data_IF_946513760880
#
_entry.id   IF_946513760880
#
_cell.length_a   1.000
_cell.length_b   1.000
_cell.length_c   1.000
_cell.angle_alpha   90.00
_cell.angle_beta   90.00
_cell.angle_gamma   90.00
#
_symmetry.space_group_name_H-M   'P 1'
#
loop_
_entity.id
_entity.type
_entity.pdbx_description
1 polymer ?
#
# COMPACT_ATOMS: atom_id res chain seq x y z
N UNK A 1 9.27 1.13 -17.12
CA UNK A 1 10.15 2.59 -17.25
C UNK A 1 8.84 3.14 -15.83
N UNK A 2 10.11 4.33 -15.17
CA UNK A 2 9.02 4.49 -13.77
C UNK A 2 7.75 5.80 -14.87
N UNK A 3 6.98 6.18 -14.47
CA UNK A 3 5.49 6.90 -14.97
C UNK A 3 5.97 8.52 -14.48
N UNK A 4 5.42 9.34 -15.20
CA UNK A 4 5.63 10.81 -14.95
C UNK A 4 4.93 11.70 -13.22
N UNK A 5 3.85 10.50 -12.84
CA UNK A 5 4.01 10.46 -11.52
C UNK A 5 4.88 9.34 -10.28
N UNK A 6 5.55 8.51 -10.86
CA UNK A 6 7.09 8.07 -9.98
C UNK A 6 7.86 8.85 -9.38
N UNK A 7 8.15 10.15 -10.80
CA UNK A 7 9.32 10.61 -10.73
C UNK A 7 8.98 11.90 -10.41
N UNK A 8 7.58 12.43 -9.96
CA UNK A 8 7.45 13.83 -9.31
C UNK A 8 7.29 13.34 -7.78
N UNK A 9 6.85 12.31 -7.45
CA UNK A 9 6.19 11.64 -6.08
C UNK A 9 7.83 11.70 -5.61
N UNK A 10 8.70 11.19 -5.96
CA UNK A 10 10.05 11.08 -5.38
C UNK A 10 10.57 11.77 -5.26
N UNK A 11 10.38 13.02 -5.86
CA UNK A 11 10.86 14.68 -5.83
C UNK A 11 10.17 15.65 -4.73
N UNK A 12 8.96 15.51 -4.60
CA UNK A 12 8.21 16.17 -3.43
C UNK A 12 8.50 15.20 -1.97
N UNK A 13 9.18 13.89 -1.97
CA UNK A 13 9.41 13.04 -0.58
C UNK A 13 10.71 13.85 -0.14
N UNK A 14 11.62 14.51 -0.75
CA UNK A 14 12.92 15.21 -0.31
C UNK A 14 12.31 16.31 0.38
N UNK A 15 12.19 16.59 1.50
CA UNK A 15 12.37 17.49 2.68
C UNK A 15 13.74 17.26 3.13
N UNK A 16 14.52 18.75 2.46
CA UNK A 16 15.87 18.64 2.78
C UNK A 16 15.81 19.87 4.04
N UNK A 17 15.59 18.88 5.25
CA UNK A 17 15.80 19.60 6.43
C UNK A 17 16.97 18.81 7.21
N UNK A 18 17.45 19.33 7.94
CA UNK A 18 18.64 19.08 8.06
C UNK A 18 18.39 17.67 9.93
N UNK A 19 18.98 16.49 9.68
CA UNK A 19 18.64 15.81 10.29
C UNK A 19 19.23 15.56 11.91
N UNK A 20 19.44 15.45 13.03
CA UNK A 20 20.50 15.23 13.88
C UNK A 20 21.20 14.04 14.42
N UNK A 21 21.97 14.08 14.49
CA UNK A 21 23.01 12.64 14.91
C UNK A 21 21.94 11.60 15.77
N UNK A 22 21.44 11.68 16.58
CA UNK A 22 20.26 10.86 17.15
C UNK A 22 19.14 10.58 16.13
N UNK A 23 18.61 11.44 15.17
CA UNK A 23 17.72 10.89 14.40
C UNK A 23 18.19 10.20 13.58
N UNK A 24 19.32 10.38 13.18
CA UNK A 24 19.69 9.32 11.93
C UNK A 24 20.16 7.98 12.68
N UNK A 25 20.91 8.22 13.62
CA UNK A 25 21.15 6.79 14.51
C UNK A 25 19.87 5.87 14.86
N UNK A 26 19.00 6.39 15.45
CA UNK A 26 17.48 6.04 15.28
C UNK A 26 16.82 5.19 14.44
N UNK A 27 17.22 6.05 12.96
CA UNK A 27 16.67 5.73 11.49
C UNK A 27 17.76 4.76 11.12
N UNK A 28 18.82 4.44 11.39
CA UNK A 28 20.06 3.26 11.06
C UNK A 28 19.38 1.95 11.31
N UNK A 29 19.11 2.46 13.52
CA UNK A 29 18.28 0.70 13.61
C UNK A 29 17.13 0.36 13.68
N UNK A 30 16.30 1.75 13.02
CA UNK A 30 14.70 0.89 12.68
C UNK A 30 14.74 -0.29 11.83
N UNK A 31 13.46 -0.87 12.28
CA UNK A 31 13.21 -2.06 11.48
C UNK A 31 12.34 -1.84 10.15
N UNK A 32 12.11 -0.60 10.15
CA UNK A 32 11.24 -0.18 8.77
C UNK A 32 12.29 -0.15 7.42
N UNK A 33 13.18 0.59 8.24
CA UNK A 33 14.23 1.24 7.07
C UNK A 33 14.87 0.12 7.03
N UNK A 34 15.64 -1.03 7.60
CA UNK A 34 16.50 -1.85 7.42
C UNK A 34 15.69 -3.62 7.01
N UNK A 35 14.64 -3.66 6.61
CA UNK A 35 14.06 -4.82 6.38
C UNK A 35 14.60 -4.89 4.80
N UNK A 36 14.24 -4.28 3.79
CA UNK A 36 14.57 -4.02 1.90
C UNK A 36 15.99 -4.79 1.85
N UNK A 37 17.23 -3.65 3.17
CA UNK A 37 18.47 -4.35 2.72
C UNK A 37 18.75 -5.72 3.04
N UNK A 38 18.13 -5.98 4.34
CA UNK A 38 18.25 -7.25 4.40
C UNK A 38 17.71 -8.42 3.98
N UNK A 39 16.98 -7.83 3.64
CA UNK A 39 15.92 -9.13 2.36
C UNK A 39 16.44 -9.29 0.86
N UNK A 40 16.94 -8.21 0.48
CA UNK A 40 17.95 -7.63 -0.70
C UNK A 40 18.85 -9.04 -0.29
N UNK A 41 20.05 -8.71 0.82
CA UNK A 41 21.36 -9.12 0.85
C UNK A 41 21.00 -11.00 0.94
N UNK A 42 19.60 -11.14 1.84
CA UNK A 42 19.46 -12.66 1.87
C UNK A 42 19.27 -13.30 0.39
N UNK A 43 18.60 -12.48 -0.57
CA UNK A 43 18.05 -12.92 -1.68
C UNK A 43 19.46 -12.97 -2.74
N UNK A 44 20.49 -12.34 -2.77
CA UNK A 44 21.65 -12.05 -3.48
C UNK A 44 22.63 -13.08 -2.71
N UNK A 45 23.11 -13.67 -1.56
CA UNK A 45 23.69 -14.30 -0.75
C UNK A 45 23.21 -15.72 -0.89
N UNK A 46 21.77 -15.89 -0.95
CA UNK A 46 21.28 -17.18 -1.66
C UNK A 46 21.50 -17.54 -3.33
N UNK A 47 21.61 -16.78 -3.86
CA UNK A 47 21.67 -17.07 -5.44
C UNK A 47 22.96 -17.01 -5.66
N UNK A 48 23.73 -16.31 -4.97
CA UNK A 48 25.75 -16.93 -4.84
C UNK A 48 25.85 -17.93 -4.95
N UNK A 49 25.24 -18.26 -3.43
CA UNK A 49 25.51 -19.75 -2.98
C UNK A 49 24.99 -20.95 -4.10
N UNK A 50 23.64 -20.21 -4.75
CA UNK A 50 23.01 -21.55 -6.01
C UNK A 50 24.25 -21.45 -7.07
N UNK A 51 24.51 -20.81 -7.25
CA UNK A 51 25.72 -20.47 -8.58
C UNK A 51 26.63 -21.43 -8.18
N UNK A 52 27.26 -21.25 -6.96
CA UNK A 52 28.61 -21.88 -6.44
C UNK A 52 28.32 -23.33 -6.40
N UNK A 53 26.97 -23.67 -5.80
CA UNK A 53 26.51 -25.61 -5.69
C UNK A 53 26.12 -25.92 -6.89
N UNK A 54 25.65 -25.31 -8.06
CA UNK A 54 25.11 -25.90 -9.13
C UNK A 54 26.75 -26.11 -9.88
N UNK A 55 27.32 -25.40 -9.19
CA UNK A 55 29.12 -25.55 -10.08
C UNK A 55 29.02 -25.08 -11.52
N UNK A 56 30.22 -25.68 -12.42
CA UNK A 56 31.03 -24.62 -13.42
C UNK A 56 30.35 -25.34 -14.84
N UNK A 57 30.06 -26.93 -14.81
CA UNK A 57 29.80 -27.38 -15.75
C UNK A 57 27.99 -26.93 -16.07
N UNK A 58 27.29 -27.53 -14.92
CA UNK A 58 25.96 -26.85 -14.90
C UNK A 58 25.50 -25.10 -15.63
N UNK A 59 26.72 -24.01 -14.59
CA UNK A 59 26.69 -23.11 -14.97
C UNK A 59 27.28 -22.57 -16.96
N UNK A 60 27.60 -23.82 -16.94
CA UNK A 60 28.18 -23.74 -18.44
C UNK A 60 27.76 -24.00 -19.24
N UNK A 61 26.21 -24.75 -18.81
CA UNK A 61 25.43 -25.45 -19.70
C UNK A 61 24.78 -24.31 -20.24
N UNK A 62 24.10 -24.09 -18.97
CA UNK A 62 23.20 -22.73 -18.59
C UNK A 62 23.40 -21.21 -19.60
N UNK A 63 25.00 -20.77 -19.42
CA UNK A 63 25.53 -20.03 -20.67
C UNK A 63 25.52 -19.92 -21.96
N UNK A 64 26.03 -21.29 -22.12
CA UNK A 64 25.93 -21.94 -23.65
C UNK A 64 24.37 -22.02 -24.16
N UNK A 65 23.12 -22.38 -23.53
CA UNK A 65 21.88 -22.53 -23.89
C UNK A 65 21.50 -21.25 -24.15
N UNK A 66 21.58 -20.15 -23.18
CA UNK A 66 21.24 -18.98 -23.24
C UNK A 66 22.12 -18.20 -24.62
N UNK A 67 23.14 -18.57 -24.98
CA UNK A 67 23.87 -17.98 -26.16
C UNK A 67 23.26 -18.42 -27.18
N UNK A 68 22.77 -20.02 -27.07
CA UNK A 68 22.14 -20.49 -28.64
C UNK A 68 20.69 -19.87 -28.71
N UNK A 69 19.64 -19.37 -27.76
CA UNK A 69 18.68 -18.54 -27.98
C UNK A 69 18.60 -17.46 -28.70
N UNK A 70 19.60 -16.95 -28.98
CA UNK A 70 19.49 -15.39 -29.87
C UNK A 70 19.28 -14.62 -28.82
N UNK A 71 19.31 -12.93 -29.40
CA UNK A 71 18.60 -12.13 -28.85
C UNK A 71 19.70 -11.29 -28.30
N UNK A 72 20.63 -11.75 -28.06
CA UNK A 72 22.23 -11.00 -27.59
C UNK A 72 21.96 -11.09 -25.71
N UNK A 73 21.06 -11.92 -25.47
CA UNK A 73 20.46 -12.55 -24.39
C UNK A 73 21.48 -12.37 -22.73
N UNK A 74 23.03 -13.11 -23.34
CA UNK A 74 24.30 -13.20 -22.48
C UNK A 74 24.45 -11.76 -22.28
N UNK A 75 24.52 -10.51 -23.50
CA UNK A 75 24.93 -8.79 -23.21
C UNK A 75 24.12 -8.18 -22.56
N UNK A 76 22.91 -8.99 -22.50
CA UNK A 76 21.72 -8.15 -22.18
C UNK A 76 21.75 -7.54 -20.10
N UNK A 77 21.45 -6.31 -19.77
CA UNK A 77 21.28 -6.12 -18.61
C UNK A 77 21.28 -6.69 -17.34
N UNK A 78 19.81 -7.41 -17.48
CA UNK A 78 19.62 -8.22 -16.30
C UNK A 78 19.78 -9.52 -17.17
N UNK A 79 21.38 -10.13 -17.97
CA UNK A 79 21.46 -11.46 -17.62
C UNK A 79 22.20 -12.33 -16.41
N UNK A 80 22.52 -11.73 -15.28
CA UNK A 80 23.58 -11.90 -14.53
C UNK A 80 22.16 -12.31 -13.27
N UNK A 81 21.14 -11.63 -13.72
CA UNK A 81 20.02 -11.88 -12.82
C UNK A 81 19.34 -13.30 -13.13
N UNK A 82 18.88 -13.27 -14.67
CA UNK A 82 18.20 -14.66 -14.83
C UNK A 82 19.60 -15.57 -14.90
N UNK A 83 20.38 -15.63 -14.92
CA UNK A 83 21.83 -16.58 -14.91
C UNK A 83 21.82 -17.01 -13.78
N UNK A 84 21.36 -16.26 -12.33
CA UNK A 84 21.34 -16.56 -10.90
C UNK A 84 20.16 -17.14 -10.70
N UNK A 85 18.45 -17.07 -11.24
CA UNK A 85 18.31 -17.50 -10.76
C UNK A 85 17.93 -19.28 -11.79
N UNK A 86 18.27 -19.38 -12.97
CA UNK A 86 18.06 -20.21 -13.40
C UNK A 86 19.34 -21.38 -12.57
N UNK A 87 20.24 -20.88 -12.35
CA UNK A 87 21.19 -21.57 -11.32
C UNK A 87 20.29 -22.31 -9.93
N UNK A 88 19.23 -21.50 -9.18
CA UNK A 88 18.54 -21.24 -8.16
C UNK A 88 17.62 -22.95 -8.55
N UNK A 89 16.96 -22.95 -10.10
CA UNK A 89 16.18 -23.75 -10.51
C UNK A 89 17.10 -25.05 -10.43
N UNK A 90 18.37 -25.33 -10.66
CA UNK A 90 18.68 -26.42 -11.16
C UNK A 90 19.75 -27.23 -9.52
N UNK A 91 19.72 -26.33 -8.66
CA UNK A 91 19.87 -26.77 -7.30
C UNK A 91 18.76 -27.33 -6.38
N UNK A 92 17.34 -26.91 -6.95
CA UNK A 92 16.15 -26.99 -6.24
C UNK A 92 15.74 -28.71 -7.10
N UNK A 93 16.76 -29.11 -8.16
CA UNK A 93 16.35 -30.12 -8.54
C UNK A 93 15.45 -30.10 -10.44
N UNK A 94 15.33 -28.65 -10.47
CA UNK A 94 14.64 -28.61 -11.68
C UNK A 94 15.46 -28.66 -13.13
N UNK A 95 15.24 -28.89 -14.34
CA UNK A 95 16.01 -28.31 -15.36
C UNK A 95 16.04 -26.77 -15.85
N UNK A 96 17.00 -26.17 -15.74
CA UNK A 96 17.02 -24.74 -16.32
C UNK A 96 17.36 -25.01 -17.64
N UNK A 97 17.49 -25.43 -18.38
CA UNK A 97 17.78 -25.12 -19.71
C UNK A 97 16.30 -25.42 -20.38
N UNK A 98 15.35 -25.99 -19.67
CA UNK A 98 13.78 -26.52 -20.08
C UNK A 98 13.04 -25.10 -19.92
N UNK A 99 13.27 -24.53 -18.76
CA UNK A 99 12.61 -23.90 -17.67
C UNK A 99 13.25 -21.98 -18.75
N UNK A 100 14.10 -22.15 -19.43
CA UNK A 100 14.96 -21.02 -20.04
C UNK A 100 13.83 -21.15 -21.55
N UNK A 101 13.77 -22.32 -22.31
CA UNK A 101 13.29 -22.66 -23.59
C UNK A 101 11.96 -22.19 -23.15
N UNK A 102 11.08 -22.81 -22.28
CA UNK A 102 9.48 -22.50 -21.66
C UNK A 102 9.02 -21.31 -21.48
N UNK A 103 9.98 -20.64 -20.82
CA UNK A 103 10.54 -19.18 -20.55
C UNK A 103 10.27 -18.22 -22.31
N UNK A 104 11.01 -18.61 -23.49
CA UNK A 104 11.48 -18.26 -24.32
C UNK A 104 10.10 -19.00 -25.44
N UNK A 105 9.10 -19.66 -25.22
CA UNK A 105 8.71 -20.01 -26.08
C UNK A 105 7.37 -19.17 -26.49
N UNK A 106 7.23 -18.11 -25.81
CA UNK A 106 6.52 -17.04 -26.22
C UNK A 106 7.13 -16.01 -26.64
N UNK A 107 6.90 -15.48 -28.11
CA UNK A 107 7.86 -14.26 -28.83
C UNK A 107 8.23 -13.33 -27.88
N UNK A 108 9.35 -12.59 -27.50
CA UNK A 108 10.07 -11.78 -26.90
C UNK A 108 9.58 -10.05 -27.88
N UNK A 109 9.49 -10.50 -29.16
CA UNK A 109 9.26 -8.82 -29.60
C UNK A 109 10.02 -8.03 -29.38
N UNK A 110 10.29 -6.43 -29.50
CA UNK A 110 11.18 -5.81 -29.40
C UNK A 110 11.73 -4.70 -27.76
N UNK A 111 11.62 -6.50 -26.77
CA UNK A 111 11.89 -6.19 -25.60
C UNK A 111 13.33 -5.07 -25.47
N UNK A 112 13.24 -4.49 -24.39
CA UNK A 112 14.58 -3.38 -24.49
C UNK A 112 15.75 -4.43 -23.65
N UNK A 113 14.97 -5.15 -22.80
CA UNK A 113 15.83 -5.99 -21.94
C UNK A 113 15.06 -7.44 -22.31
N UNK A 114 15.80 -8.20 -23.14
CA UNK A 114 14.95 -10.01 -23.07
C UNK A 114 15.80 -10.82 -22.11
N UNK A 115 16.39 -10.51 -21.09
CA UNK A 115 16.87 -11.20 -19.83
C UNK A 115 16.12 -11.11 -19.15
N UNK A 116 15.23 -9.92 -18.86
CA UNK A 116 14.91 -9.22 -18.04
C UNK A 116 13.08 -10.08 -18.44
N UNK A 117 12.85 -10.26 -19.65
CA UNK A 117 11.47 -10.56 -20.18
C UNK A 117 11.27 -12.28 -19.60
N UNK A 118 12.42 -12.70 -19.93
CA UNK A 118 12.35 -14.30 -19.28
C UNK A 118 12.41 -14.70 -18.01
N UNK A 119 13.68 -13.73 -17.33
CA UNK A 119 13.45 -13.87 -15.96
C UNK A 119 11.89 -13.78 -15.34
N UNK A 120 11.37 -12.89 -15.54
CA UNK A 120 9.82 -12.72 -15.60
C UNK A 120 8.87 -13.69 -15.64
N UNK A 121 9.22 -14.61 -16.80
CA UNK A 121 8.64 -15.92 -17.28
C UNK A 121 9.07 -17.08 -16.70
N UNK A 122 10.32 -17.21 -15.72
CA UNK A 122 10.50 -17.90 -15.24
C UNK A 122 9.73 -18.67 -14.23
N UNK A 123 9.40 -20.03 -14.09
CA UNK A 123 8.48 -21.01 -13.26
C UNK A 123 8.68 -20.01 -11.72
N UNK A 124 7.48 -19.83 -11.18
CA UNK A 124 7.69 -19.38 -9.64
C UNK A 124 8.00 -20.69 -9.21
N UNK A 125 8.82 -20.74 -8.22
CA UNK A 125 9.02 -22.49 -8.12
C UNK A 125 7.91 -22.84 -6.68
N UNK A 126 7.85 -23.56 -7.18
CA UNK A 126 6.48 -24.38 -6.64
C UNK A 126 6.60 -24.43 -5.20
N UNK A 127 6.36 -23.34 -4.02
CA UNK A 127 5.95 -24.03 -2.51
C UNK A 127 4.95 -22.86 -1.93
N UNK A 128 4.02 -24.14 -2.03
CA UNK A 128 2.66 -23.66 -1.41
C UNK A 128 2.83 -24.11 0.27
N UNK A 129 3.43 -24.95 0.25
CA UNK A 129 3.64 -25.57 1.56
C UNK A 129 4.55 -24.67 2.86
N UNK A 130 4.14 -24.66 3.99
CA UNK A 130 4.64 -23.94 4.61
C UNK A 130 6.62 -24.30 4.96
N UNK A 131 6.95 -25.33 4.52
CA UNK A 131 8.04 -25.57 4.68
C UNK A 131 9.23 -24.71 3.28
N UNK A 132 8.58 -24.26 2.42
CA UNK A 132 8.81 -23.89 1.24
C UNK A 132 8.88 -22.86 1.17
N UNK A 133 8.40 -21.83 2.38
CA UNK A 133 8.83 -20.69 2.17
C UNK A 133 9.69 -20.17 3.24
N UNK A 134 10.24 -19.09 2.34
CA UNK A 134 11.55 -18.44 3.38
C UNK A 134 11.25 -17.53 4.30
N UNK A 135 12.24 -17.00 4.72
CA UNK A 135 12.06 -15.75 5.88
C UNK A 135 11.43 -14.56 5.54
N UNK A 136 10.19 -14.14 4.56
CA UNK A 136 9.07 -13.77 4.11
C UNK A 136 8.49 -14.83 2.47
N UNK A 137 7.33 -13.98 3.22
CA UNK A 137 6.43 -15.03 1.98
C UNK A 137 7.05 -15.17 0.41
N UNK A 138 7.22 -14.29 0.46
CA UNK A 138 7.81 -14.04 -1.19
C UNK A 138 9.20 -14.10 -1.24
N UNK A 139 9.94 -14.47 -0.81
CA UNK A 139 11.19 -14.95 -0.62
C UNK A 139 11.35 -16.58 -0.93
N UNK A 140 12.48 -16.95 -1.55
CA UNK A 140 12.73 -18.45 -0.94
C UNK A 140 13.11 -18.99 -0.18
N UNK A 141 12.97 -20.49 0.39
CA UNK A 141 13.65 -20.72 1.27
C UNK A 141 14.70 -21.46 1.22
N UNK A 142 15.71 -21.57 1.80
CA UNK A 142 17.18 -22.04 1.66
C UNK A 142 17.13 -23.72 0.99
N UNK A 143 17.64 -23.69 -0.46
CA UNK A 143 17.23 -25.48 -1.02
C UNK A 143 18.38 -26.12 0.32
N UNK A 144 17.35 -27.27 -0.29
CA UNK A 144 18.15 -28.64 1.64
C UNK A 144 19.75 -28.41 0.48
N UNK A 145 20.06 -28.98 -0.19
CA UNK A 145 21.50 -29.05 -0.89
C UNK A 145 22.61 -27.94 -0.07
N UNK A 146 22.00 -26.79 -0.06
CA UNK A 146 22.79 -25.57 0.82
C UNK A 146 22.94 -26.00 2.21
N UNK A 147 21.54 -25.94 2.79
CA UNK A 147 21.53 -26.18 4.33
C UNK A 147 22.99 -27.37 4.55
N UNK A 148 23.12 -28.24 3.85
CA UNK A 148 24.08 -28.90 4.41
C UNK A 148 25.88 -28.52 3.93
N UNK A 149 26.19 -27.30 2.90
CA UNK A 149 27.11 -26.99 2.51
C UNK A 149 27.55 -26.05 3.61
N UNK A 150 29.22 -26.70 4.60
CA UNK A 150 29.52 -25.47 5.50
C UNK A 150 30.33 -24.31 5.66
N UNK A 151 29.85 -23.87 4.05
CA UNK A 151 30.48 -22.38 4.08
C UNK A 151 29.30 -21.46 3.89
N UNK A 152 28.02 -21.80 3.29
CA UNK A 152 26.89 -21.44 3.02
C UNK A 152 25.55 -21.34 4.21
N UNK A 153 25.53 -22.47 4.46
CA UNK A 153 24.88 -23.14 5.92
C UNK A 153 24.32 -21.68 7.16
N UNK A 154 25.44 -21.78 7.86
CA UNK A 154 25.63 -20.60 8.88
C UNK A 154 25.08 -19.56 8.51
N UNK A 155 26.18 -19.06 7.17
CA UNK A 155 25.58 -17.37 6.67
C UNK A 155 24.43 -17.36 6.47
N UNK A 156 23.70 -17.77 5.44
CA UNK A 156 22.57 -17.69 5.02
C UNK A 156 21.47 -18.20 6.07
N UNK A 157 21.28 -18.91 7.20
CA UNK A 157 20.60 -19.11 8.13
C UNK A 157 20.53 -17.79 8.88
N UNK A 158 21.73 -17.24 9.33
CA UNK A 158 21.93 -15.85 9.83
C UNK A 158 21.31 -14.66 9.46
N UNK A 159 21.07 -14.73 8.28
CA UNK A 159 20.59 -13.80 7.12
C UNK A 159 18.95 -13.80 7.51
N UNK A 160 18.92 -15.15 6.81
CA UNK A 160 17.20 -15.86 7.14
C UNK A 160 16.49 -15.05 8.41
N UNK A 161 17.28 -15.66 9.77
CA UNK A 161 17.01 -15.26 10.67
C UNK A 161 16.88 -13.29 11.42
N UNK A 162 18.19 -12.92 10.62
CA UNK A 162 17.94 -11.56 10.69
C UNK A 162 16.76 -10.92 10.07
N UNK A 163 15.89 -11.49 8.36
CA UNK A 163 14.94 -10.57 7.59
C UNK A 163 13.88 -11.39 8.80
N UNK A 164 13.33 -12.51 9.43
CA UNK A 164 12.67 -13.01 10.22
C UNK A 164 12.73 -11.93 11.62
N UNK A 165 13.81 -11.75 12.39
CA UNK A 165 13.53 -10.55 13.29
C UNK A 165 13.45 -9.51 13.11
N UNK A 166 13.37 -9.29 11.98
CA UNK A 166 12.85 -7.27 11.41
C UNK A 166 11.70 -7.55 11.15
N UNK A 167 10.72 -8.68 10.46
CA UNK A 167 9.51 -8.69 10.29
C UNK A 167 8.97 -8.62 11.41
N UNK A 168 9.17 -9.74 12.37
CA UNK A 168 7.94 -9.94 13.58
C UNK A 168 8.32 -8.38 14.56
N UNK A 169 9.47 -7.64 14.37
CA UNK A 169 9.37 -6.19 15.06
C UNK A 169 8.68 -5.36 14.24
N UNK A 170 8.46 -5.50 12.75
CA UNK A 170 7.49 -4.84 12.45
C UNK A 170 5.94 -4.99 12.60
N UNK A 171 5.71 -6.57 12.45
CA UNK A 171 4.31 -6.83 12.54
C UNK A 171 3.68 -6.60 13.71
N UNK A 172 5.14 -6.77 15.39
CA UNK A 172 4.62 -6.35 16.60
C UNK A 172 4.54 -4.53 16.69
N UNK A 173 5.07 -3.49 15.97
CA UNK A 173 4.75 -2.56 16.09
C UNK A 173 3.12 -2.07 15.17
N UNK A 174 2.70 -3.09 14.09
CA UNK A 174 1.93 -2.73 13.67
C UNK A 174 0.92 -2.89 13.91
N UNK A 175 0.53 -4.01 14.93
CA UNK A 175 -0.33 -4.63 15.70
C UNK A 175 -0.71 -3.45 16.90
N UNK A 176 -0.25 -3.15 17.31
CA UNK A 176 0.51 -1.87 17.95
C UNK A 176 -0.43 -0.67 17.82
N UNK A 177 -0.59 0.23 16.39
CA UNK A 177 -0.77 0.99 16.11
C UNK A 177 -2.46 0.66 16.30
N UNK A 178 -2.89 2.28 17.02
CA UNK A 178 -3.76 3.46 16.70
C UNK A 178 -4.42 4.57 15.97
N UNK A 179 -5.41 4.45 16.18
CA UNK A 179 -5.37 6.18 15.32
C UNK A 179 -4.50 7.24 14.67
N UNK A 180 -4.10 7.10 16.15
CA UNK A 180 -3.06 8.42 16.50
C UNK A 180 -1.42 7.94 15.74
N UNK A 181 -1.39 6.77 16.24
CA UNK A 181 -0.15 6.55 15.42
C UNK A 181 -0.03 5.97 14.16
N UNK A 182 -1.16 5.45 13.71
CA UNK A 182 -1.23 4.97 12.33
C UNK A 182 -0.83 5.59 11.09
N UNK A 183 0.04 5.28 10.13
CA UNK A 183 0.36 6.15 8.85
C UNK A 183 -1.25 5.93 8.36
N UNK A 184 -1.51 7.32 7.18
CA UNK A 184 -2.92 7.41 6.35
C UNK A 184 -3.21 6.06 5.95
N UNK A 185 -2.59 5.34 5.45
CA UNK A 185 -3.11 3.85 4.45
C UNK A 185 -3.52 3.12 5.30
N UNK A 186 -2.66 2.74 6.80
CA UNK A 186 -3.53 1.84 7.73
C UNK A 186 -4.97 2.34 8.57
N UNK A 187 -4.92 3.60 8.72
CA UNK A 187 -5.84 3.80 9.55
C UNK A 187 -7.45 3.02 9.14
N UNK A 188 -7.76 2.86 7.53
CA UNK A 188 -8.92 2.42 7.75
C UNK A 188 -8.90 0.97 7.81
N UNK A 189 -7.96 0.56 8.45
CA UNK A 189 -7.31 -1.38 8.54
C UNK A 189 -7.68 -1.67 10.16
N UNK A 190 -7.83 -0.65 10.93
CA UNK A 190 -7.42 -0.80 12.24
C UNK A 190 -8.74 -1.75 12.91
N UNK A 191 -9.44 -1.54 12.62
CA UNK A 191 -10.45 -2.34 13.21
C UNK A 191 -11.09 -3.49 12.58
N UNK A 192 -10.50 -4.15 11.41
CA UNK A 192 -10.26 -4.91 10.94
C UNK A 192 -9.48 -6.25 11.14
N UNK A 193 -8.67 -6.82 9.96
CA UNK A 193 -7.46 -7.95 10.28
C UNK A 193 -6.40 -6.94 10.77
N UNK A 194 -6.21 -7.46 12.25
CA UNK A 194 -4.55 -6.55 12.65
C UNK A 194 -3.38 -7.49 12.30
N UNK A 195 -3.98 -8.69 11.96
CA UNK A 195 -2.62 -9.62 10.95
C UNK A 195 -2.31 -9.10 9.94
N UNK A 196 -3.65 -9.20 8.84
CA UNK A 196 -3.22 -8.14 7.69
C UNK A 196 -2.58 -7.03 7.82
N UNK A 197 -3.03 -6.34 8.45
CA UNK A 197 -2.46 -4.84 8.89
C UNK A 197 -0.79 -4.79 8.73
N UNK A 198 -0.43 -5.84 9.79
CA UNK A 198 0.72 -6.40 10.06
C UNK A 198 1.82 -7.29 8.95
N UNK A 199 1.15 -7.86 8.17
CA UNK A 199 1.85 -8.20 7.46
C UNK A 199 1.86 -7.21 5.66
N UNK A 200 0.88 -6.59 5.52
CA UNK A 200 1.07 -5.38 4.72
C UNK A 200 2.05 -3.97 5.09
N UNK A 201 2.24 -4.09 6.68
CA UNK A 201 3.28 -3.16 6.80
C UNK A 201 4.68 -3.90 6.67
N UNK A 202 5.08 -5.37 6.78
CA UNK A 202 6.04 -6.11 6.60
C UNK A 202 6.22 -5.72 5.29
N UNK A 203 5.05 -5.92 3.89
CA UNK A 203 5.24 -5.97 2.43
C UNK A 203 5.52 -4.69 2.11
N UNK A 204 5.53 -3.91 2.42
CA UNK A 204 5.35 -2.15 2.36
C UNK A 204 7.46 -1.91 2.78
N UNK A 205 7.26 -2.06 4.05
CA UNK A 205 8.70 -1.94 4.24
C UNK A 205 10.28 -3.15 3.59
N UNK A 206 9.81 -4.17 3.40
CA UNK A 206 10.47 -5.16 2.31
C UNK A 206 10.82 -4.70 1.17
N UNK A 207 9.76 -4.06 0.30
CA UNK A 207 9.92 -3.35 -0.75
C UNK A 207 9.96 -1.74 -1.02
N UNK A 208 10.78 -1.35 0.08
CA UNK A 208 11.35 0.12 0.39
C UNK A 208 10.07 0.92 -0.03
N UNK A 209 9.08 0.53 0.32
CA UNK A 209 6.87 1.58 -0.08
C UNK A 209 7.79 2.99 0.70
N UNK A 210 7.96 3.85 0.33
CA UNK A 210 7.47 5.58 0.83
C UNK A 210 6.91 5.70 1.85
N UNK A 211 7.10 6.01 2.87
CA UNK A 211 6.06 6.25 3.91
C UNK A 211 4.73 7.39 3.43
N UNK A 212 5.15 8.22 2.39
CA UNK A 212 4.49 9.02 1.63
C UNK A 212 3.49 8.10 0.99
N UNK A 213 3.73 7.39 0.15
CA UNK A 213 2.81 6.74 -0.89
C UNK A 213 1.68 5.80 0.06
N UNK A 214 0.59 6.63 0.00
CA UNK A 214 -0.82 6.17 0.22
C UNK A 214 -1.25 4.96 -0.37
N UNK A 215 -0.88 3.92 -1.09
CA UNK A 215 -1.30 2.78 -1.55
C UNK A 215 -1.26 1.77 -0.80
N UNK A 216 -2.28 0.95 -0.23
CA UNK A 216 -2.49 -0.03 0.98
C UNK A 216 -0.75 -0.74 0.71
N UNK A 217 -0.31 -1.24 -0.40
CA UNK A 217 0.78 -2.61 -0.13
C UNK A 217 1.97 -1.05 -1.34
N UNK A 218 1.84 -0.50 -1.73
CA UNK A 218 2.54 0.31 -2.15
C UNK A 218 2.69 0.27 -4.11
N UNK A 219 3.51 0.42 -4.61
CA UNK A 219 3.45 0.20 -6.05
C UNK A 219 3.24 -1.30 -6.44
N UNK A 220 2.58 -1.49 -7.61
CA UNK A 220 2.21 -3.08 -8.28
C UNK A 220 3.69 -3.62 -8.40
N UNK A 221 4.03 -4.81 -8.15
CA UNK A 221 5.25 -5.64 -8.22
C UNK A 221 4.77 -6.55 -9.27
N UNK A 222 6.04 -6.14 -9.99
CA UNK A 222 5.77 -7.18 -11.73
C UNK A 222 6.41 -8.23 -11.08
N UNK A 223 6.02 -9.47 -12.13
CA UNK A 223 5.80 -10.85 -11.67
C UNK A 223 7.34 -11.57 -11.68
N UNK A 224 6.93 -11.73 -9.72
CA UNK A 224 7.79 -12.34 -9.08
C UNK A 224 6.92 -12.85 -8.20
N UNK A 225 7.57 -13.92 -6.98
CA UNK A 225 6.24 -14.25 -5.88
C UNK A 225 6.19 -13.04 -5.06
N UNK A 226 6.36 -11.96 -5.43
CA UNK A 226 5.82 -10.28 -4.58
C UNK A 226 4.39 -10.20 -5.23
N UNK A 227 4.52 -10.11 -6.19
CA UNK A 227 3.29 -9.98 -7.60
C UNK A 227 2.34 -10.67 -6.72
N UNK A 228 2.53 -12.63 -6.80
CA UNK A 228 1.53 -13.54 -6.29
C UNK A 228 1.14 -13.16 -4.94
N UNK A 229 1.90 -12.54 -3.87
CA UNK A 229 1.67 -12.62 -2.46
C UNK A 229 0.92 -10.74 -2.45
N UNK A 230 1.06 -9.95 -3.20
CA UNK A 230 0.39 -8.38 -3.16
C UNK A 230 -1.08 -8.73 -3.41
N UNK A 231 -1.49 -9.59 -4.88
CA UNK A 231 -2.50 -10.08 -5.06
C UNK A 231 -3.24 -10.96 -4.24
N UNK A 232 -2.77 -11.66 -3.03
CA UNK A 232 -3.19 -12.20 -2.47
C UNK A 232 -3.63 -11.61 -0.79
N UNK A 233 -2.99 -10.44 -1.39
CA UNK A 233 -2.88 -9.57 0.34
C UNK A 233 -4.28 -8.12 -0.19
N UNK A 234 -4.29 -8.15 -1.75
CA UNK A 234 -5.54 -7.75 -2.37
C UNK A 234 -6.71 -8.01 -2.28
N UNK A 235 -6.51 -9.25 -2.38
CA UNK A 235 -7.92 -10.10 -2.65
C UNK A 235 -8.45 -10.83 -1.14
N UNK A 236 -7.78 -10.56 0.33
CA UNK A 236 -8.09 -10.99 1.26
C UNK A 236 -8.87 -9.84 1.70
N UNK A 237 -7.84 -8.29 1.18
CA UNK A 237 -8.40 -6.91 1.85
C UNK A 237 -9.73 -6.74 1.52
N UNK A 238 -10.08 -7.20 0.28
CA UNK A 238 -11.48 -7.18 -0.88
C UNK A 238 -12.25 -7.91 0.17
N UNK A 239 -12.00 -9.14 0.58
CA UNK A 239 -12.77 -10.16 1.17
C UNK A 239 -13.33 -9.40 2.75
N UNK A 240 -12.23 -8.84 3.57
CA UNK A 240 -12.21 -7.51 4.35
C UNK A 240 -13.39 -6.70 4.61
N UNK A 241 -13.25 -6.19 3.61
CA UNK A 241 -14.05 -4.92 3.15
C UNK A 241 -15.48 -5.36 2.70
N UNK A 242 -15.64 -6.37 1.82
CA UNK A 242 -16.67 -6.69 1.51
C UNK A 242 -17.83 -7.20 2.74
N UNK A 243 -16.88 -8.11 3.56
CA UNK A 243 -17.56 -8.10 4.98
C UNK A 243 -18.09 -6.87 5.67
N UNK A 244 -17.05 -5.97 5.55
CA UNK A 244 -17.87 -4.88 6.52
C UNK A 244 -19.25 -4.20 5.79
N UNK A 245 -19.75 -3.97 4.84
CA UNK A 245 -20.44 -3.80 4.15
C UNK A 245 -21.39 -4.10 2.99
N UNK A 246 -22.31 -4.09 2.66
CA UNK A 246 -23.15 -4.09 1.17
C UNK A 246 -22.71 -3.02 0.38
N UNK A 247 -21.90 -1.72 1.12
CA UNK A 247 -21.81 -0.36 0.35
C UNK A 247 -20.81 -0.30 -0.55
N UNK A 248 -19.71 -1.09 -0.50
CA UNK A 248 -18.53 -0.88 -0.93
C UNK A 248 -18.53 -1.89 -2.58
N UNK A 249 -19.14 -2.75 -2.33
CA UNK A 249 -20.61 -2.96 -3.74
C UNK A 249 -21.13 -2.28 -4.61
N UNK A 250 -21.90 -1.72 -3.72
CA UNK A 250 -22.56 -0.60 -4.66
C UNK A 250 -21.70 0.33 -5.21
N UNK A 251 -20.22 0.92 -4.44
CA UNK A 251 -19.63 2.06 -5.02
C UNK A 251 -18.74 1.39 -6.13
N UNK A 252 -18.65 0.22 -6.07
CA UNK A 252 -17.77 -0.60 -6.91
C UNK A 252 -18.40 -0.41 -8.71
N UNK A 253 -20.04 -0.83 -8.33
CA UNK A 253 -20.34 -0.99 -9.01
C UNK A 253 -21.09 0.60 -10.11
N UNK A 254 -21.13 1.38 -8.77
CA UNK A 254 -21.63 2.82 -9.25
C UNK A 254 -19.83 3.27 -10.31
N UNK A 255 -18.78 3.17 -9.80
CA UNK A 255 -17.68 3.10 -10.30
C UNK A 255 -17.20 2.64 -11.96
N UNK A 256 -18.04 1.44 -11.79
CA UNK A 256 -17.91 0.78 -13.53
C UNK A 256 -18.52 1.50 -14.53
N UNK A 257 -19.83 2.21 -13.92
CA UNK A 257 -20.98 3.02 -14.23
C UNK A 257 -19.89 4.09 -14.89
N UNK A 258 -19.01 5.02 -14.23
CA UNK A 258 -18.18 6.02 -14.51
C UNK A 258 -16.70 6.00 -15.36
N UNK A 259 -15.66 4.80 -15.19
CA UNK A 259 -14.63 4.80 -15.90
C UNK A 259 -14.30 3.23 -15.09
N UNK A 260 -14.20 2.12 -15.95
CA UNK A 260 -14.03 0.82 -15.41
C UNK A 260 -13.10 0.87 -15.04
N UNK A 261 -11.41 1.69 -15.05
CA UNK A 261 -10.28 2.15 -15.04
C UNK A 261 -10.20 2.38 -13.55
N UNK A 262 -11.84 3.03 -12.83
CA UNK A 262 -11.52 3.44 -11.43
C UNK A 262 -10.97 2.72 -10.36
N UNK A 263 -11.88 1.36 -10.53
CA UNK A 263 -11.28 0.18 -9.26
C UNK A 263 -10.29 -0.39 -9.40
N UNK A 264 -9.45 0.21 -10.95
CA UNK A 264 -7.77 -0.66 -11.00
C UNK A 264 -6.94 0.75 -10.29
N UNK A 265 -7.47 1.24 -9.60
CA UNK A 265 -6.25 2.86 -9.44
C UNK A 265 -6.21 2.82 -8.23
N UNK A 266 -4.74 2.60 -7.66
CA UNK A 266 -4.02 2.35 -6.24
C UNK A 266 -5.16 3.27 -5.52
N UNK A 267 -5.52 3.93 -5.63
CA UNK A 267 -6.23 5.49 -4.82
C UNK A 267 -7.56 4.78 -4.72
N UNK A 268 -8.39 3.93 -5.24
CA UNK A 268 -9.92 3.38 -5.25
C UNK A 268 -10.37 2.97 -3.66
N UNK A 269 -9.40 2.61 -3.04
CA UNK A 269 -9.62 2.43 -1.61
C UNK A 269 -10.05 3.62 -0.66
N UNK A 270 -9.19 4.22 -1.00
CA UNK A 270 -9.41 5.49 0.02
C UNK A 270 -10.48 6.55 -0.54
N UNK A 271 -10.69 6.85 -2.14
CA UNK A 271 -11.74 7.17 -2.55
C UNK A 271 -13.22 6.43 -1.94
N UNK A 272 -13.46 4.87 -2.05
CA UNK A 272 -14.09 4.27 -1.31
C UNK A 272 -14.66 4.57 -0.33
N UNK A 273 -13.60 4.92 0.99
CA UNK A 273 -14.47 5.03 2.03
C UNK A 273 -14.36 6.47 2.30
N UNK A 274 -14.01 7.27 1.11
CA UNK A 274 -14.54 8.73 1.27
C UNK A 274 -15.48 9.04 0.94
N UNK A 275 -16.33 8.17 0.30
CA UNK A 275 -17.82 8.01 -0.30
C UNK A 275 -18.65 7.43 0.53
N UNK A 276 -17.85 6.42 1.31
CA UNK A 276 -18.72 6.22 2.72
C UNK A 276 -18.99 6.59 3.61
N UNK A 277 -17.95 7.71 3.97
CA UNK A 277 -18.45 8.62 4.84
C UNK A 277 -19.09 9.78 4.68
N UNK A 278 -19.22 10.11 3.01
CA UNK A 278 -19.98 10.82 2.71
C UNK A 278 -21.63 10.85 2.45
N UNK A 279 -21.83 9.55 1.77
CA UNK A 279 -23.10 8.71 2.37
C UNK A 279 -23.66 9.22 3.83
N UNK A 280 -22.62 8.25 4.78
CA UNK A 280 -22.97 8.42 5.92
C UNK A 280 -23.65 9.78 6.12
N UNK A 281 -23.21 10.84 6.07
CA UNK A 281 -23.06 12.39 6.41
C UNK A 281 -24.09 12.89 5.37
N UNK A 282 -25.15 11.76 5.00
CA UNK A 282 -26.16 12.34 4.16
C UNK A 282 -26.27 12.80 2.90
N UNK A 283 -24.81 12.34 1.98
CA UNK A 283 -24.49 13.08 0.22
C UNK A 283 -25.06 12.08 -0.41
N UNK A 284 -25.60 12.54 -1.75
CA UNK A 284 -26.26 11.83 -2.94
C UNK A 284 -24.57 12.11 -3.78
N UNK A 285 -23.97 10.61 -3.29
CA UNK A 285 -22.78 10.03 -3.65
C UNK A 285 -23.05 9.78 -5.09
N UNK A 286 -23.87 9.58 -6.05
CA UNK A 286 -24.07 9.69 -7.07
C UNK A 286 -24.12 10.41 -8.17
N UNK A 287 -25.13 11.43 -7.24
CA UNK A 287 -25.25 12.64 -8.32
C UNK A 287 -24.02 13.51 -8.24
N UNK A 288 -22.94 13.39 -6.79
CA UNK A 288 -21.91 13.93 -6.91
C UNK A 288 -20.56 13.20 -7.80
N UNK A 289 -20.76 12.13 -7.73
CA UNK A 289 -19.92 11.07 -8.63
C UNK A 289 -20.08 11.02 -10.11
N UNK A 290 -21.22 11.88 -10.53
CA UNK A 290 -21.74 11.69 -12.03
C UNK A 290 -21.13 13.58 -12.48
N UNK A 291 -21.44 14.33 -11.80
CA UNK A 291 -20.76 15.51 -11.49
C UNK A 291 -19.47 15.69 -11.83
N UNK A 292 -18.66 15.33 -10.45
CA UNK A 292 -17.38 15.30 -10.73
C UNK A 292 -16.45 14.37 -11.80
N UNK A 293 -17.60 13.54 -12.42
CA UNK A 293 -16.57 12.76 -13.42
C UNK A 293 -16.63 13.60 -14.30
N UNK A 294 -18.20 14.61 -14.97
CA UNK A 294 -17.92 15.38 -15.84
C UNK A 294 -17.66 16.90 -15.77
N UNK A 295 -17.45 17.37 -15.03
CA UNK A 295 -16.43 18.56 -14.31
C UNK A 295 -15.17 18.57 -14.84
N UNK A 296 -14.82 19.91 -15.22
CA UNK A 296 -13.73 19.28 -15.74
C UNK A 296 -12.36 18.71 -16.80
N UNK A 297 -13.73 17.86 -17.63
CA UNK A 297 -13.32 16.86 -18.88
C UNK A 297 -13.06 15.65 -18.46
N UNK A 298 -12.72 14.95 -19.24
CA UNK A 298 -12.62 13.11 -19.38
C UNK A 298 -11.40 13.46 -18.23
N UNK A 299 -11.57 12.28 -17.71
CA UNK A 299 -10.40 11.10 -16.43
C UNK A 299 -9.48 10.86 -16.71
N UNK A 300 -8.10 11.35 -16.27
CA UNK A 300 -6.50 11.24 -16.78
C UNK A 300 -6.80 9.20 -16.92
N UNK A 301 -5.71 8.70 -17.78
CA UNK A 301 -5.79 7.08 -17.86
C UNK A 301 -5.12 6.81 -16.78
N UNK A 302 -3.58 7.76 -16.23
CA UNK A 302 -3.38 7.20 -14.93
C UNK A 302 -4.03 7.88 -14.08
N UNK A 303 -4.15 7.21 -12.83
CA UNK A 303 -4.77 7.60 -11.45
C UNK A 303 -5.92 8.16 -11.68
N UNK A 304 -7.70 7.43 -12.50
CA UNK A 304 -8.65 8.47 -12.31
C UNK A 304 -9.29 8.38 -11.12
N UNK A 305 -9.29 7.93 -10.32
CA UNK A 305 -9.76 8.04 -9.53
C UNK A 305 -9.30 8.96 -7.80
N UNK A 306 -7.75 9.32 -7.94
CA UNK A 306 -7.15 10.59 -7.25
C UNK A 306 -7.65 11.42 -8.36
N UNK A 307 -7.88 11.32 -9.25
CA UNK A 307 -8.47 12.77 -9.96
C UNK A 307 -9.64 12.56 -9.73
N UNK A 308 -10.64 12.28 -9.45
CA UNK A 308 -12.07 12.24 -9.13
C UNK A 308 -12.30 12.57 -7.82
N UNK A 309 -11.32 12.02 -6.92
CA UNK A 309 -11.04 12.85 -5.59
C UNK A 309 -10.79 13.80 -4.92
N UNK A 310 -9.85 14.17 -5.99
CA UNK A 310 -9.53 15.86 -6.47
C UNK A 310 -10.70 16.95 -6.53
N UNK A 311 -11.48 16.40 -7.46
CA UNK A 311 -12.82 17.27 -8.03
C UNK A 311 -13.68 17.16 -6.66
N UNK A 312 -13.96 15.74 -6.16
CA UNK A 312 -14.58 16.03 -4.91
C UNK A 312 -14.17 16.51 -3.65
N UNK A 313 -13.06 16.50 -3.38
CA UNK A 313 -12.42 16.99 -2.22
C UNK A 313 -12.83 18.52 -2.19
N UNK A 314 -12.85 19.30 -3.65
CA UNK A 314 -13.10 20.75 -3.42
C UNK A 314 -14.45 20.94 -2.73
N UNK A 315 -15.34 20.28 -2.69
CA UNK A 315 -16.93 20.17 -2.19
C UNK A 315 -17.27 19.60 -0.90
N UNK A 316 -16.33 18.10 -0.81
CA UNK A 316 -16.77 17.48 0.45
C UNK A 316 -15.66 17.98 1.58
N UNK A 317 -14.55 18.47 1.21
CA UNK A 317 -13.75 18.67 2.56
C UNK A 317 -13.06 19.58 2.18
N UNK A 318 -12.30 20.64 2.72
CA UNK A 318 -11.59 21.37 3.09
C UNK A 318 -9.82 21.26 2.49
N UNK A 319 -9.38 21.73 1.87
CA UNK A 319 -7.73 21.57 1.79
C UNK A 319 -6.99 21.74 3.13
N UNK A 320 -7.17 20.52 3.88
CA UNK A 320 -6.22 21.03 5.31
C UNK A 320 -5.52 19.31 5.46
N UNK A 321 -3.96 19.77 5.99
CA UNK A 321 -3.13 18.64 6.11
C UNK A 321 -3.96 18.10 7.17
N UNK A 322 -4.02 16.43 7.29
CA UNK A 322 -4.34 15.78 8.22
C UNK A 322 -3.17 15.69 9.29
N UNK A 323 -3.70 16.04 10.60
CA UNK A 323 -2.35 16.55 11.49
C UNK A 323 -2.71 16.60 12.76
N UNK A 324 -2.47 16.31 13.56
CA UNK A 324 -2.66 15.69 15.11
C UNK A 324 -2.20 17.79 15.12
N UNK A 325 -3.38 18.44 15.92
CA UNK A 325 -3.01 19.25 16.46
C UNK A 325 -3.61 20.26 17.28
N UNK A 326 -3.49 19.77 18.26
CA UNK A 326 -3.68 19.67 20.18
C UNK A 326 -4.36 21.37 20.24
N UNK A 327 -3.30 22.14 19.33
CA UNK A 327 -3.34 23.48 20.21
C UNK A 327 -4.28 23.95 19.26
N UNK A 328 -5.01 24.07 18.08
CA UNK A 328 -5.93 24.76 17.68
C UNK A 328 -7.59 24.59 18.99
N UNK A 329 -8.18 25.10 19.03
CA UNK A 329 -8.80 25.43 19.91
C UNK A 329 -9.83 26.51 19.84
N UNK A 330 -10.69 26.83 18.85
CA UNK A 330 -11.59 27.46 18.39
C UNK A 330 -12.71 27.94 19.31
N UNK A 331 -13.15 29.12 19.97
CA UNK A 331 -14.14 29.27 21.01
C UNK A 331 -15.51 28.21 21.46
N UNK A 332 -15.55 27.81 20.03
CA UNK A 332 -16.84 26.82 19.87
C UNK A 332 -16.57 25.04 20.21
N UNK A 333 -15.17 24.82 20.33
CA UNK A 333 -14.65 23.78 21.06
C UNK A 333 -15.96 23.48 22.22
N UNK A 334 -16.08 24.27 22.94
CA UNK A 334 -17.54 24.19 24.51
C UNK A 334 -18.40 23.50 23.68
N UNK A 335 -19.01 23.77 22.10
CA UNK A 335 -20.17 23.30 21.73
C UNK A 335 -20.08 21.46 21.43
N UNK A 336 -19.04 20.87 21.20
CA UNK A 336 -18.72 19.98 20.79
C UNK A 336 -18.94 18.94 22.56
N UNK A 337 -18.61 19.54 23.31
CA UNK A 337 -18.77 18.64 24.59
C UNK A 337 -19.90 19.07 24.99
N UNK A 338 -21.22 19.68 24.76
CA UNK A 338 -22.26 20.11 25.16
C UNK A 338 -22.99 19.07 24.42
N UNK A 339 -23.05 19.01 23.02
CA UNK A 339 -23.34 17.98 22.10
C UNK A 339 -22.68 16.74 21.85
N UNK A 340 -22.12 16.41 21.95
CA UNK A 340 -21.47 15.12 22.03
C UNK A 340 -20.76 14.17 23.30
N UNK A 341 -20.59 14.90 24.24
CA UNK A 341 -20.43 14.74 25.95
C UNK A 341 -18.86 14.80 25.88
N UNK A 342 -18.05 14.96 26.92
CA UNK A 342 -16.63 15.11 27.07
C UNK A 342 -15.64 14.28 26.18
N UNK A 343 -16.25 12.68 26.49
CA UNK A 343 -14.60 12.07 25.62
C UNK A 343 -15.31 12.09 24.41
N UNK A 344 -16.35 11.92 23.75
CA UNK A 344 -16.38 11.91 22.10
C UNK A 344 -15.92 13.31 21.46
N UNK A 345 -16.12 14.40 22.59
CA UNK A 345 -15.37 16.03 21.46
C UNK A 345 -14.00 15.83 22.08
N UNK A 346 -13.54 15.31 22.93
CA UNK A 346 -12.35 15.30 23.06
C UNK A 346 -11.58 14.37 21.81
N UNK A 347 -11.99 12.87 21.88
CA UNK A 347 -11.86 11.90 20.62
C UNK A 347 -11.89 13.09 19.38
N UNK A 348 -12.58 13.77 19.27
CA UNK A 348 -12.87 14.37 17.81
C UNK A 348 -11.68 15.59 17.86
N UNK A 349 -11.54 16.14 19.00
CA UNK A 349 -10.64 17.05 19.24
C UNK A 349 -8.83 16.82 18.99
N UNK A 350 -8.87 15.60 19.59
CA UNK A 350 -7.35 15.01 19.33
C UNK A 350 -7.00 13.90 18.14
N UNK A 351 -8.61 14.12 16.86
CA UNK A 351 -8.32 13.27 15.69
C UNK A 351 -7.17 13.93 14.60
N UNK A 352 -6.57 13.48 13.83
CA UNK A 352 -6.20 13.77 12.66
C UNK A 352 -6.39 14.97 11.92
N UNK A 353 -8.16 14.81 11.99
CA UNK A 353 -8.67 15.11 10.63
C UNK A 353 -9.36 16.40 11.54
N UNK A 354 -9.28 16.52 13.01
CA UNK A 354 -9.62 17.78 13.69
C UNK A 354 -9.26 19.37 12.95
N UNK A 355 -8.20 19.66 12.35
CA UNK A 355 -7.72 20.92 11.63
C UNK A 355 -8.72 20.89 10.20
N UNK A 356 -9.34 19.93 9.63
CA UNK A 356 -10.32 20.02 8.62
C UNK A 356 -11.64 20.62 8.86
N UNK A 357 -11.99 19.77 10.42
CA UNK A 357 -12.96 20.31 10.94
C UNK A 357 -13.12 21.89 11.17
N UNK A 358 -12.19 22.19 11.31
CA UNK A 358 -11.88 23.69 11.95
C UNK A 358 -12.13 24.45 10.81
N UNK A 359 -10.82 24.26 9.98
CA UNK A 359 -11.38 24.99 8.57
C UNK A 359 -12.65 24.93 8.29
N UNK A 360 -13.73 24.00 8.04
CA UNK A 360 -14.98 23.69 7.47
C UNK A 360 -15.67 24.76 8.49
N UNK A 361 -15.89 24.84 9.33
CA UNK A 361 -16.82 25.42 10.20
C UNK A 361 -15.92 26.92 10.38
N UNK A 362 -15.13 27.29 9.85
CA UNK A 362 -14.21 28.84 10.04
C UNK A 362 -14.75 29.42 8.57
N UNK A 363 -14.97 28.65 7.68
CA UNK A 363 -15.31 28.89 6.04
C UNK A 363 -16.73 29.32 5.97
N UNK A 364 -17.51 28.57 6.92
CA UNK A 364 -18.94 28.78 6.83
C UNK A 364 -19.55 29.79 7.29
N UNK A 365 -20.32 30.41 6.48
CA UNK A 365 -21.47 31.78 6.64
C UNK A 365 -22.14 31.69 7.96
N UNK A 366 -22.39 30.47 8.70
CA UNK A 366 -23.36 30.34 9.42
C UNK A 366 -22.74 30.38 10.80
N UNK A 367 -23.52 31.02 12.00
CA UNK A 367 -22.92 30.47 13.30
C UNK A 367 -22.37 29.08 13.68
N UNK A 368 -21.33 29.34 14.56
CA UNK A 368 -20.93 27.72 14.66
C UNK A 368 -21.41 26.59 15.28
N UNK A 369 -22.15 27.46 16.22
CA UNK A 369 -23.42 26.52 17.06
C UNK A 369 -24.25 25.77 16.45
N UNK A 370 -24.96 26.58 15.68
CA UNK A 370 -26.27 26.29 14.85
C UNK A 370 -25.50 25.01 13.53
N UNK A 371 -24.44 25.94 13.11
CA UNK A 371 -24.17 24.98 11.95
C UNK A 371 -23.63 23.37 12.44
N UNK A 372 -23.24 23.58 14.03
CA UNK A 372 -22.71 22.23 14.59
C UNK A 372 -23.66 21.43 15.53
N UNK A 373 -24.29 22.07 15.54
CA UNK A 373 -25.85 21.39 15.82
C UNK A 373 -26.69 20.43 15.29
N UNK A 374 -26.79 21.41 13.78
CA UNK A 374 -27.34 20.88 12.94
C UNK A 374 -26.85 19.39 12.21
N UNK A 375 -25.54 19.62 12.21
CA UNK A 375 -24.82 18.57 12.05
C UNK A 375 -24.55 17.16 13.12
N UNK A 376 -24.53 17.54 14.41
CA UNK A 376 -24.92 16.73 15.22
C UNK A 376 -26.11 16.04 15.67
N UNK A 377 -27.38 16.68 15.30
CA UNK A 377 -28.49 15.82 14.69
C UNK A 377 -28.73 14.75 13.79
N UNK A 378 -27.73 15.36 12.93
CA UNK A 378 -27.59 14.25 11.63
C UNK A 378 -26.80 12.81 12.25
N UNK A 379 -25.52 13.22 12.94
CA UNK A 379 -25.00 12.34 13.59
C UNK A 379 -25.46 11.47 14.69
N UNK A 380 -26.47 12.14 15.24
CA UNK A 380 -27.06 11.58 16.68
C UNK A 380 -27.88 10.57 15.87
N UNK A 381 -28.60 10.71 14.38
CA UNK A 381 -29.72 9.80 13.89
C UNK A 381 -28.83 8.79 13.43
N UNK A 382 -28.11 8.73 12.50
CA UNK A 382 -27.11 7.95 12.61
C UNK A 382 -26.59 7.23 13.43
N UNK A 383 -26.14 7.27 14.37
CA UNK A 383 -25.71 6.44 16.19
C UNK A 383 -26.92 5.74 16.60
N UNK A 384 -28.18 6.19 16.35
CA UNK A 384 -29.45 5.61 16.56
C UNK A 384 -29.76 3.84 16.01
N UNK A 385 -28.78 3.92 14.46
CA UNK A 385 -29.54 2.83 13.58
C UNK A 385 -27.91 1.69 13.50
N UNK A 386 -26.66 2.86 13.58
CA UNK A 386 -25.29 2.38 13.55
C UNK A 386 -24.67 2.98 14.10
N UNK A 387 -22.98 1.98 14.85
CA UNK A 387 -22.16 2.45 15.92
C UNK A 387 -21.35 3.64 14.56
N UNK A 388 -21.06 4.54 15.53
CA UNK A 388 -20.03 5.82 15.02
C UNK A 388 -18.93 5.42 15.77
N UNK A 389 -17.87 5.24 15.17
CA UNK A 389 -16.51 5.00 15.69
C UNK A 389 -15.92 6.54 16.41
N UNK A 390 -15.05 6.61 17.58
CA UNK A 390 -14.68 7.86 17.92
C UNK A 390 -13.92 8.76 16.86
N UNK A 391 -13.04 8.14 16.50
CA UNK A 391 -12.28 8.10 15.02
C UNK A 391 -12.73 8.16 13.62
N UNK A 392 -14.19 8.75 13.57
CA UNK A 392 -15.24 9.02 12.41
C UNK A 392 -15.80 10.05 12.75
N UNK A 393 -15.88 10.53 14.21
CA UNK A 393 -16.89 11.88 14.37
C UNK A 393 -16.44 13.03 13.66
N UNK A 394 -14.98 13.20 13.47
CA UNK A 394 -13.90 14.43 12.91
C UNK A 394 -14.36 14.49 11.42
N UNK A 395 -14.49 13.50 11.09
CA UNK A 395 -14.14 13.59 9.22
C UNK A 395 -15.89 13.31 8.53
N UNK A 396 -16.75 12.60 10.21
CA UNK A 396 -17.99 12.31 9.83
C UNK A 396 -18.83 14.18 9.66
N UNK A 397 -18.54 14.63 10.85
CA UNK A 397 -19.15 16.17 11.19
C UNK A 397 -18.43 16.93 10.01
N UNK A 398 -17.12 16.82 9.62
CA UNK A 398 -16.15 17.76 8.25
C UNK A 398 -17.42 17.77 7.18
N UNK A 399 -17.71 16.44 6.90
CA UNK A 399 -18.57 16.15 5.39
C UNK A 399 -20.13 16.78 5.61
N UNK A 400 -20.43 16.31 7.42
CA UNK A 400 -21.66 16.73 7.13
C UNK A 400 -21.84 18.50 6.84
N UNK A 401 -20.70 19.14 7.41
CA UNK A 401 -20.58 20.98 7.61
C UNK A 401 -20.42 21.48 6.33
N UNK A 402 -19.61 20.87 5.29
CA UNK A 402 -19.29 21.02 4.13
C UNK A 402 -20.85 20.49 3.31
N UNK A 403 -21.60 19.68 2.88
CA UNK A 403 -22.56 19.70 2.52
C UNK A 403 -23.65 20.38 2.71
N UNK A 404 -23.87 20.98 4.18
CA UNK A 404 -24.83 22.56 5.03
C UNK A 404 -24.64 23.54 4.39
N UNK A 405 -23.21 23.80 4.32
CA UNK A 405 -22.68 24.98 3.79
C UNK A 405 -23.28 25.17 1.72
N UNK A 406 -22.37 24.31 1.31
CA UNK A 406 -22.70 24.14 -0.08
C UNK A 406 -24.36 23.90 -0.39
N UNK A 407 -25.17 23.38 -0.05
CA UNK A 407 -26.55 23.41 0.17
C UNK A 407 -27.13 24.83 0.09
N UNK A 408 -26.48 25.62 0.93
CA UNK A 408 -27.17 26.97 1.47
C UNK A 408 -26.78 27.82 0.66
N UNK A 409 -25.72 27.69 -0.31
CA UNK A 409 -25.28 28.29 -1.52
C UNK A 409 -25.76 28.45 -2.52
N UNK A 410 -26.23 27.41 -2.94
CA UNK A 410 -27.56 26.74 -4.29
C UNK A 410 -28.67 27.15 -3.92
#
# INVERSE_FOLDING_TARGET
PPTAVDILTTILGRDGAQQSAHTLAAAETDPFNRLHLAADMYSDALTAAAEQNAGPDVMARIDTAAAHLGHHLTDAQAWPVLRRHLALLAIEGHDPIDALHDAAATPLGDAHDPAAVLDWRLPAPTGVDAADRGPLHWLPAIPDVITTDPTWATYLHARADLVRELADHIRGTARAWDATTAPAWARPLLDGNRNLLAEIAVFRAAHHVDPADTRITGPEQHANRSAIIQQVIHSRLDAALTRAGADTARWRQLADTINPHLTDDPYWPRLATHLEGAARAGADVSALLHDAATQHGPLPADMPAAALWWRLAGTLAPPSLEGTDTKLRPPWTAELHHLFGTRIAEAIITDPAWPGLVAAVTAASWPPHDLLAAAAEHLHDISATQTIRPDEYARLLTYRVELLTHHAAT
#
